data_IF_439630192362
#
_entry.id   IF_439630192362
#
_cell.length_a   1.000
_cell.length_b   1.000
_cell.length_c   1.000
_cell.angle_alpha   90.00
_cell.angle_beta   90.00
_cell.angle_gamma   90.00
#
_symmetry.space_group_name_H-M   'P 1'
#
loop_
_entity.id
_entity.type
_entity.pdbx_description
1 polymer ?
#
# COMPACT_ATOMS: atom_id res chain seq x y z
N UNK A 1 23.67 11.35 -15.99
CA UNK A 1 24.57 10.24 -17.20
C UNK A 1 24.57 9.06 -17.28
N UNK A 2 26.10 8.66 -16.29
CA UNK A 2 26.18 7.65 -16.17
C UNK A 2 25.40 6.79 -14.87
N UNK A 3 24.82 7.43 -14.30
CA UNK A 3 23.46 6.56 -12.93
C UNK A 3 22.29 5.51 -13.83
N UNK A 4 21.91 6.47 -15.11
CA UNK A 4 20.97 5.86 -16.11
C UNK A 4 21.13 4.33 -16.67
N UNK A 5 22.10 4.54 -17.18
CA UNK A 5 22.65 3.34 -17.76
C UNK A 5 22.44 2.25 -17.19
N UNK A 6 22.75 2.26 -15.64
CA UNK A 6 22.82 1.19 -14.94
C UNK A 6 21.98 0.74 -14.44
N UNK A 7 20.70 1.65 -14.18
CA UNK A 7 19.09 1.13 -13.91
C UNK A 7 18.66 0.95 -15.00
N UNK A 8 18.81 0.47 -16.14
CA UNK A 8 18.26 0.53 -17.33
C UNK A 8 18.82 -1.15 -18.00
N UNK A 9 19.90 -1.74 -17.62
CA UNK A 9 20.70 -3.24 -17.72
C UNK A 9 19.92 -4.08 -16.45
N UNK A 10 19.78 -3.59 -15.17
CA UNK A 10 19.76 -4.66 -14.04
C UNK A 10 17.94 -4.64 -14.18
N UNK A 11 17.03 -4.13 -15.13
CA UNK A 11 15.72 -4.29 -15.14
C UNK A 11 15.27 -5.67 -15.79
N UNK A 12 15.48 -6.61 -16.70
CA UNK A 12 15.35 -7.64 -16.52
C UNK A 12 15.62 -9.14 -15.65
N UNK A 13 16.58 -8.33 -14.78
CA UNK A 13 17.52 -9.66 -14.02
C UNK A 13 16.20 -9.36 -12.38
N UNK A 14 16.24 -8.41 -12.36
CA UNK A 14 15.29 -8.14 -10.91
C UNK A 14 13.85 -8.14 -11.67
N UNK A 15 13.48 -7.57 -12.60
CA UNK A 15 11.83 -8.76 -13.07
C UNK A 15 11.74 -10.23 -13.14
N UNK A 16 13.05 -10.75 -13.47
CA UNK A 16 12.80 -12.11 -13.49
C UNK A 16 12.88 -12.83 -11.99
N UNK A 17 13.48 -12.33 -11.44
CA UNK A 17 13.77 -12.12 -9.79
C UNK A 17 12.39 -12.22 -8.82
N UNK A 18 11.73 -11.35 -9.24
CA UNK A 18 10.30 -11.09 -8.72
C UNK A 18 9.19 -11.82 -9.13
N UNK A 19 9.34 -12.20 -10.46
CA UNK A 19 8.01 -13.18 -10.67
C UNK A 19 8.48 -14.97 -11.01
N UNK A 20 9.79 -14.79 -10.71
CA UNK A 20 10.17 -16.09 -9.95
C UNK A 20 9.91 -16.26 -8.25
N UNK A 21 9.94 -15.38 -7.34
CA UNK A 21 9.51 -15.31 -6.06
C UNK A 21 8.16 -15.35 -5.76
N UNK A 22 7.11 -14.91 -6.95
CA UNK A 22 6.00 -14.72 -7.16
C UNK A 22 5.52 -16.05 -7.58
N UNK A 23 6.28 -16.97 -8.46
CA UNK A 23 6.08 -18.06 -9.02
C UNK A 23 6.09 -19.06 -7.75
N UNK A 24 7.39 -18.73 -6.91
CA UNK A 24 7.58 -19.74 -5.54
C UNK A 24 6.56 -20.19 -4.72
N UNK A 25 6.05 -18.73 -4.16
CA UNK A 25 4.70 -18.64 -3.67
C UNK A 25 3.64 -18.75 -3.86
N UNK A 26 3.02 -19.04 -5.25
CA UNK A 26 2.02 -19.70 -5.70
C UNK A 26 2.33 -21.52 -5.94
N UNK A 27 3.78 -22.11 -6.07
CA UNK A 27 3.75 -23.48 -6.39
C UNK A 27 4.24 -24.16 -5.30
N UNK A 28 5.03 -23.64 -4.22
CA UNK A 28 5.79 -24.46 -3.04
C UNK A 28 5.18 -24.08 -2.05
N UNK A 29 4.21 -22.75 -1.83
CA UNK A 29 3.66 -22.69 -0.15
C UNK A 29 2.05 -23.40 -0.32
N UNK A 30 1.57 -24.28 -0.85
CA UNK A 30 0.33 -24.47 -1.10
C UNK A 30 -0.69 -23.72 -1.41
N UNK A 31 -0.17 -22.93 -2.31
CA UNK A 31 -1.17 -21.60 -3.13
C UNK A 31 -1.28 -20.81 -2.05
N UNK A 32 -2.42 -19.78 -2.88
CA UNK A 32 -2.61 -18.52 -2.14
C UNK A 32 -2.90 -18.35 -0.84
N UNK A 33 -3.75 -19.99 -0.33
CA UNK A 33 -4.08 -19.71 0.52
C UNK A 33 -3.67 -19.99 2.02
N UNK A 34 -2.47 -20.37 1.97
CA UNK A 34 -0.98 -20.41 2.84
C UNK A 34 0.36 -19.87 2.36
N UNK A 35 0.39 -19.04 2.21
CA UNK A 35 2.17 -18.84 2.03
C UNK A 35 2.90 -18.98 3.17
N UNK A 36 3.97 -19.48 3.14
CA UNK A 36 4.40 -19.93 4.32
C UNK A 36 5.79 -18.84 3.88
N UNK A 37 6.57 -18.42 5.26
CA UNK A 37 8.50 -18.03 4.96
C UNK A 37 9.22 -18.72 3.97
N UNK A 38 10.13 -18.42 3.43
CA UNK A 38 10.79 -18.93 2.34
C UNK A 38 11.87 -19.55 3.98
N UNK A 39 12.43 -21.16 3.43
CA UNK A 39 13.70 -21.77 4.83
C UNK A 39 14.86 -20.84 4.21
N UNK A 40 15.59 -21.16 5.76
CA UNK A 40 17.41 -19.88 5.97
C UNK A 40 18.29 -20.26 4.56
N UNK A 41 18.21 -21.40 4.13
CA UNK A 41 19.03 -22.24 3.56
C UNK A 41 18.53 -21.57 1.60
N UNK A 42 17.10 -21.47 1.70
CA UNK A 42 16.30 -21.36 0.13
C UNK A 42 17.16 -20.00 -0.25
N UNK A 43 17.80 -20.40 -1.77
CA UNK A 43 18.33 -19.45 -2.79
C UNK A 43 18.05 -18.30 -2.81
N UNK A 44 16.25 -17.80 -2.47
CA UNK A 44 15.59 -16.37 -2.72
C UNK A 44 15.63 -16.00 -1.70
N UNK A 45 15.66 -16.45 -0.31
CA UNK A 45 15.61 -16.06 0.66
C UNK A 45 16.37 -14.48 0.90
N UNK A 46 17.54 -14.54 0.52
CA UNK A 46 18.35 -12.98 0.81
C UNK A 46 17.22 -11.90 -0.25
N UNK A 47 16.43 -12.51 -1.64
CA UNK A 47 16.00 -11.36 -2.06
C UNK A 47 14.54 -10.91 -1.64
N UNK A 48 14.00 -11.81 -0.40
CA UNK A 48 12.94 -11.75 0.26
C UNK A 48 13.32 -10.81 1.47
N UNK A 49 14.17 -11.33 2.12
CA UNK A 49 15.13 -10.21 2.93
C UNK A 49 15.14 -9.03 2.70
N UNK A 50 16.07 -8.67 1.52
CA UNK A 50 15.70 -7.61 0.49
C UNK A 50 14.59 -6.53 0.19
N UNK A 51 13.95 -6.90 -0.07
CA UNK A 51 12.47 -6.43 -0.92
C UNK A 51 12.02 -6.27 0.64
N UNK A 52 11.92 -6.86 1.75
CA UNK A 52 10.88 -6.39 2.58
C UNK A 52 12.05 -4.99 3.75
N UNK A 53 13.12 -5.17 3.38
CA UNK A 53 14.17 -4.09 3.70
C UNK A 53 13.82 -2.78 2.79
N UNK A 54 13.72 -3.29 1.74
CA UNK A 54 13.52 -2.13 0.37
C UNK A 54 11.74 -1.30 0.86
N UNK A 55 11.06 -2.02 1.13
CA UNK A 55 9.48 -1.43 1.44
C UNK A 55 9.57 -0.83 2.43
N UNK A 56 10.21 -1.44 3.62
CA UNK A 56 10.57 -0.63 5.06
C UNK A 56 11.30 1.05 4.28
N UNK A 57 12.51 0.72 3.61
CA UNK A 57 12.85 2.03 3.37
C UNK A 57 11.91 2.95 2.32
N UNK A 58 11.17 2.69 1.59
CA UNK A 58 10.29 3.49 0.92
C UNK A 58 8.53 4.43 1.91
N UNK A 59 8.28 2.97 2.53
CA UNK A 59 7.79 4.01 3.96
C UNK A 59 8.29 4.90 4.39
N UNK A 60 9.27 4.97 4.69
CA UNK A 60 10.17 6.48 5.38
C UNK A 60 10.33 7.69 4.23
N UNK A 61 10.44 7.14 2.79
CA UNK A 61 10.19 8.36 1.59
C UNK A 61 9.55 8.52 1.83
N UNK A 62 7.63 7.75 2.31
CA UNK A 62 6.70 8.49 2.49
C UNK A 62 6.41 9.34 3.41
N UNK A 63 7.22 9.87 3.85
CA UNK A 63 7.34 10.84 5.00
C UNK A 63 7.99 12.28 4.47
N UNK A 64 8.43 11.61 3.26
CA UNK A 64 9.38 13.19 2.43
C UNK A 64 7.78 13.71 1.48
N UNK A 65 6.71 13.25 1.14
CA UNK A 65 5.77 13.33 0.77
C UNK A 65 5.02 14.75 1.81
N UNK A 66 5.03 14.29 2.92
CA UNK A 66 4.41 15.21 4.13
C UNK A 66 5.50 16.42 4.13
N UNK A 67 6.74 16.22 4.40
CA UNK A 67 7.64 17.36 4.10
C UNK A 67 7.32 18.22 2.70
N UNK A 68 7.17 17.46 2.02
CA UNK A 68 7.12 18.41 0.30
C UNK A 68 5.38 19.11 0.50
N UNK A 69 4.62 18.32 1.10
CA UNK A 69 3.51 19.60 1.43
C UNK A 69 3.27 20.51 2.57
N UNK A 70 3.92 20.08 3.41
CA UNK A 70 4.54 21.72 4.50
C UNK A 70 5.03 22.38 3.49
N UNK A 71 6.43 22.41 2.92
CA UNK A 71 6.86 22.99 2.53
C UNK A 71 5.99 23.94 1.11
N UNK A 72 5.39 23.48 0.89
CA UNK A 72 4.52 23.71 -0.45
C UNK A 72 3.04 24.92 -0.04
N UNK A 73 2.92 24.50 1.71
CA UNK A 73 2.08 25.03 1.97
C UNK A 73 0.18 24.87 2.04
N UNK A 74 0.62 23.67 1.68
CA UNK A 74 -0.90 22.56 0.84
C UNK A 74 -1.19 21.89 2.42
N UNK A 75 -2.00 22.56 3.33
CA UNK A 75 -2.15 21.47 4.51
C UNK A 75 -3.28 21.61 4.46
N UNK A 76 -4.08 21.49 3.19
CA UNK A 76 -5.45 20.60 3.41
C UNK A 76 -4.94 19.54 3.17
N UNK A 77 -3.72 18.47 2.09
CA UNK A 77 -3.50 17.48 2.11
C UNK A 77 -2.68 17.15 3.00
N UNK A 78 -2.83 17.49 3.78
CA UNK A 78 -2.20 16.21 5.59
C UNK A 78 -3.46 16.66 6.43
N UNK A 79 -4.20 15.43 6.06
CA UNK A 79 -5.35 14.63 6.58
C UNK A 79 -5.43 14.07 7.58
N UNK A 80 -5.90 13.75 8.82
CA UNK A 80 -5.71 12.78 9.97
C UNK A 80 -5.43 11.23 9.22
N UNK A 81 -6.21 10.98 8.26
CA UNK A 81 -5.70 9.50 7.45
C UNK A 81 -4.27 9.58 6.86
N UNK A 82 -3.96 10.66 6.78
CA UNK A 82 -2.56 10.89 6.00
C UNK A 82 -1.60 10.48 7.04
N UNK A 83 -1.64 11.31 8.11
CA UNK A 83 -0.74 10.99 8.87
C UNK A 83 -0.40 9.98 9.69
N UNK A 84 -1.92 9.23 9.81
CA UNK A 84 -1.84 7.85 10.56
C UNK A 84 -1.94 6.50 9.87
N UNK A 85 -2.07 6.92 8.59
CA UNK A 85 -1.45 6.08 7.64
C UNK A 85 -0.15 5.51 7.68
N UNK A 86 0.76 6.99 7.66
CA UNK A 86 1.97 6.84 7.37
C UNK A 86 2.90 6.21 8.73
N UNK A 87 2.65 6.46 9.52
CA UNK A 87 2.73 6.09 10.88
C UNK A 87 2.54 5.02 11.22
N UNK A 88 1.61 4.65 11.08
CA UNK A 88 0.85 2.95 11.33
C UNK A 88 1.50 2.45 10.36
N UNK A 89 1.93 2.53 9.28
CA UNK A 89 2.36 1.70 8.09
C UNK A 89 3.79 1.32 8.56
N UNK A 90 4.66 2.43 8.74
CA UNK A 90 6.06 2.66 8.75
C UNK A 90 6.17 1.60 10.13
N UNK A 91 5.43 1.47 11.46
CA UNK A 91 5.74 1.39 12.61
C UNK A 91 5.50 -0.21 12.63
N UNK A 92 4.35 -1.05 11.74
CA UNK A 92 3.32 -1.97 11.43
C UNK A 92 4.92 -2.60 10.68
N UNK A 93 5.48 -2.90 9.87
CA UNK A 93 6.08 -2.53 8.25
C UNK A 93 7.48 -3.46 9.22
N UNK A 94 7.99 -2.46 10.17
CA UNK A 94 9.29 -2.08 11.19
C UNK A 94 8.63 -3.63 11.92
N UNK A 95 8.08 -3.54 13.19
CA UNK A 95 7.58 -4.68 13.93
C UNK A 95 7.98 -6.00 13.37
N UNK A 96 7.35 -6.04 11.91
CA UNK A 96 6.81 -7.22 11.39
C UNK A 96 7.97 -7.77 10.88
N UNK A 97 9.00 -6.96 10.14
CA UNK A 97 10.61 -7.52 10.18
C UNK A 97 11.30 -8.11 10.96
N UNK A 98 10.84 -7.10 12.27
CA UNK A 98 11.96 -7.39 13.06
C UNK A 98 11.37 -8.73 14.29
N UNK A 99 10.04 -8.90 14.31
CA UNK A 99 9.63 -9.66 15.07
C UNK A 99 9.36 -11.40 14.00
N UNK A 100 8.54 -11.53 12.97
CA UNK A 100 8.42 -12.03 12.21
C UNK A 100 9.25 -12.61 10.96
N UNK A 101 10.11 -11.44 10.60
CA UNK A 101 11.12 -11.79 9.46
C UNK A 101 10.64 -11.02 8.19
N UNK A 102 11.21 -11.29 7.12
CA UNK A 102 10.58 -10.83 5.63
C UNK A 102 9.84 -12.23 4.94
N UNK A 103 8.95 -11.88 4.27
CA UNK A 103 8.28 -13.00 3.48
C UNK A 103 7.02 -13.30 4.63
N UNK A 104 6.58 -14.51 3.91
CA UNK A 104 5.43 -15.30 4.01
C UNK A 104 4.15 -14.63 3.90
N UNK A 105 2.67 -15.13 4.74
CA UNK A 105 1.19 -14.84 4.49
C UNK A 105 0.97 -13.09 4.42
N UNK A 106 1.42 -12.49 5.26
CA UNK A 106 1.29 -11.01 5.80
C UNK A 106 2.34 -10.05 4.50
N UNK A 107 2.96 -10.85 3.61
CA UNK A 107 3.61 -10.14 2.68
C UNK A 107 3.09 -9.94 1.41
N UNK A 108 2.06 -10.34 0.93
CA UNK A 108 1.13 -10.22 0.11
C UNK A 108 0.23 -8.88 0.34
N UNK A 109 0.12 -7.96 1.64
CA UNK A 109 0.18 -6.74 1.57
C UNK A 109 0.47 -5.51 0.84
N UNK A 110 2.30 -5.67 1.02
CA UNK A 110 3.09 -4.94 0.56
C UNK A 110 3.17 -4.97 -0.78
N UNK A 111 3.28 -6.02 -0.93
CA UNK A 111 3.50 -6.36 -2.69
C UNK A 111 1.58 -6.03 -3.68
N UNK A 112 0.47 -6.28 -3.09
CA UNK A 112 -0.60 -5.39 -3.52
C UNK A 112 -0.53 -3.68 -2.92
N UNK A 113 0.06 -3.32 -1.99
CA UNK A 113 0.41 -2.03 -1.32
C UNK A 113 0.82 -0.78 -2.65
N UNK A 114 2.33 -2.14 -3.36
CA UNK A 114 2.88 -1.10 -4.06
C UNK A 114 2.71 -1.26 -5.53
N UNK A 115 1.97 -2.36 -6.10
CA UNK A 115 1.25 -2.06 -7.23
C UNK A 115 0.09 -1.01 -7.59
N UNK A 116 -0.81 -0.89 -6.46
CA UNK A 116 -1.98 0.23 -5.89
C UNK A 116 -1.40 1.54 -6.02
N UNK A 117 0.01 2.14 -5.11
CA UNK A 117 0.68 3.18 -4.64
C UNK A 117 1.21 3.33 -6.26
N UNK A 118 1.59 2.46 -6.65
CA UNK A 118 2.55 2.69 -8.50
C UNK A 118 1.43 3.70 -9.31
N UNK A 119 0.15 3.25 -9.42
CA UNK A 119 -0.75 3.80 -10.12
C UNK A 119 -0.99 4.92 -9.59
N UNK A 120 -1.58 5.05 -8.09
CA UNK A 120 -1.71 6.46 -7.48
C UNK A 120 -0.46 7.63 -7.88
N UNK A 121 0.69 7.53 -7.57
CA UNK A 121 2.08 8.10 -8.26
C UNK A 121 2.10 8.39 -9.36
N UNK A 122 1.85 7.74 -10.08
CA UNK A 122 1.58 7.82 -11.48
C UNK A 122 0.60 8.71 -11.83
N UNK A 123 -0.27 9.16 -11.29
CA UNK A 123 -1.78 9.56 -11.46
C UNK A 123 -1.09 11.05 -10.83
N UNK A 124 -0.10 11.42 -9.39
CA UNK A 124 0.60 12.48 -9.25
C UNK A 124 1.27 12.51 -9.79
N UNK A 125 2.04 12.23 -10.59
CA UNK A 125 3.33 12.89 -11.28
C UNK A 125 2.17 13.64 -13.13
N UNK A 126 1.46 13.12 -13.51
CA UNK A 126 0.64 13.61 -14.27
C UNK A 126 0.17 14.75 -13.80
N UNK A 127 -0.66 14.39 -12.48
CA UNK A 127 -1.55 15.99 -12.29
C UNK A 127 -0.34 17.18 -12.09
N UNK A 128 0.71 16.72 -11.63
CA UNK A 128 1.82 17.58 -11.24
C UNK A 128 2.25 18.83 -12.48
N UNK A 129 2.64 17.49 -13.95
CA UNK A 129 2.94 17.93 -15.14
C UNK A 129 1.58 18.97 -15.90
N UNK A 130 0.79 18.40 -15.77
CA UNK A 130 -0.92 19.07 -16.40
C UNK A 130 -1.53 19.41 -16.04
N UNK A 131 -1.98 20.69 -14.91
CA UNK A 131 -3.30 20.85 -14.78
C UNK A 131 -4.39 20.49 -14.73
N UNK A 132 -4.89 20.12 -15.90
CA UNK A 132 -6.16 19.25 -16.36
C UNK A 132 -6.33 17.92 -16.18
N UNK A 133 -5.37 17.24 -15.47
CA UNK A 133 -5.67 15.87 -14.71
C UNK A 133 -6.19 15.89 -13.05
N UNK A 134 -5.19 17.21 -12.67
CA UNK A 134 -5.74 17.72 -11.92
C UNK A 134 -7.00 18.38 -11.34
N UNK A 135 -7.78 18.58 -12.11
CA UNK A 135 -8.92 19.33 -12.85
C UNK A 135 -10.10 17.57 -12.57
N UNK A 136 -9.71 17.00 -13.30
CA UNK A 136 -10.27 15.61 -13.17
C UNK A 136 -11.06 14.96 -12.28
N UNK A 137 -12.18 14.90 -11.27
CA UNK A 137 -12.06 14.33 -10.33
C UNK A 137 -12.98 12.84 -10.68
N UNK A 138 -12.66 12.85 -11.99
CA UNK A 138 -13.16 11.00 -12.00
C UNK A 138 -12.15 10.36 -11.79
N UNK A 139 -11.28 10.61 -12.04
CA UNK A 139 -9.44 9.72 -12.12
C UNK A 139 -9.28 9.37 -10.56
N UNK A 140 -9.81 10.66 -10.19
CA UNK A 140 -9.47 10.48 -8.52
C UNK A 140 -10.09 9.71 -8.09
N UNK A 141 -11.23 9.26 -8.43
CA UNK A 141 -12.57 8.57 -7.35
C UNK A 141 -12.17 7.27 -7.73
N UNK A 142 -11.53 6.58 -8.94
CA UNK A 142 -11.56 5.42 -9.20
C UNK A 142 -10.18 4.71 -8.40
N UNK A 143 -9.05 5.24 -7.81
CA UNK A 143 -7.90 5.62 -7.62
C UNK A 143 -8.67 5.05 -6.36
N UNK A 144 -9.26 6.14 -5.69
CA UNK A 144 -9.82 5.88 -4.25
C UNK A 144 -10.44 4.35 -4.22
N UNK A 145 -11.43 4.39 -5.04
CA UNK A 145 -12.18 2.68 -5.31
C UNK A 145 -10.82 1.57 -5.16
N UNK A 146 -9.96 1.27 -6.24
CA UNK A 146 -9.01 0.92 -5.32
C UNK A 146 -7.95 0.65 -5.16
N UNK A 147 -8.18 1.45 -4.11
CA UNK A 147 -7.09 1.62 -2.50
C UNK A 147 -7.87 0.75 -1.69
N UNK A 148 -9.34 1.42 -1.73
CA UNK A 148 -10.98 0.31 -1.01
C UNK A 148 -10.76 -0.71 -1.22
N UNK A 149 -10.82 -1.05 -2.59
CA UNK A 149 -10.37 -2.94 -3.12
C UNK A 149 -9.61 -3.61 -2.64
N UNK A 150 -8.49 -2.75 -2.43
CA UNK A 150 -6.82 -3.40 -2.25
C UNK A 150 -6.78 -3.85 -0.18
N UNK A 151 -7.40 -2.99 0.47
CA UNK A 151 -7.83 -3.12 1.79
C UNK A 151 -8.50 -4.54 2.38
N UNK A 152 -9.82 -4.82 1.37
CA UNK A 152 -11.13 -5.65 1.48
C UNK A 152 -10.32 -6.70 0.84
N UNK A 153 -9.33 -7.23 -0.29
CA UNK A 153 -8.43 -8.27 -0.60
C UNK A 153 -7.85 -8.41 0.41
N UNK A 154 -6.99 -7.81 1.26
CA UNK A 154 -5.69 -8.13 1.68
C UNK A 154 -6.61 -8.43 3.27
N UNK A 155 -8.02 -7.98 3.21
CA UNK A 155 -8.77 -8.30 4.80
C UNK A 155 -9.21 -9.71 4.77
N UNK A 156 -9.49 -10.00 3.46
CA UNK A 156 -10.10 -11.23 2.92
C UNK A 156 -8.74 -12.53 2.73
N UNK A 157 -7.57 -12.25 2.57
CA UNK A 157 -6.76 -12.57 2.58
C UNK A 157 -5.80 -13.18 3.49
N UNK A 158 -5.86 -12.01 4.95
CA UNK A 158 -5.44 -12.39 5.78
C UNK A 158 -6.42 -13.25 6.51
N UNK A 159 -7.51 -13.20 6.57
CA UNK A 159 -8.69 -14.05 6.89
C UNK A 159 -8.59 -15.71 6.83
N UNK A 160 -8.08 -15.91 5.72
CA UNK A 160 -7.75 -17.39 5.09
C UNK A 160 -7.47 -18.37 5.91
N UNK A 161 -6.38 -18.04 6.38
CA UNK A 161 -5.58 -18.93 7.35
C UNK A 161 -6.11 -19.58 8.89
N UNK A 162 -6.81 -18.28 8.99
CA UNK A 162 -7.42 -18.07 10.12
C UNK A 162 -8.78 -18.92 10.45
N UNK A 163 -9.55 -18.58 9.37
CA UNK A 163 -10.80 -19.45 9.47
C UNK A 163 -10.83 -20.42 8.78
N UNK A 164 -10.10 -20.79 7.09
CA UNK A 164 -10.54 -22.02 6.75
C UNK A 164 -9.42 -22.80 6.46
N UNK A 165 -8.12 -22.56 6.59
CA UNK A 165 -7.16 -23.48 6.50
C UNK A 165 -6.22 -23.04 7.91
N UNK A 166 -6.88 -23.56 9.01
CA UNK A 166 -6.40 -23.78 10.49
C UNK A 166 -5.23 -23.95 10.61
N UNK A 167 -4.65 -25.10 9.39
CA UNK A 167 -3.84 -25.57 9.89
C UNK A 167 -2.21 -25.28 9.10
N UNK A 168 -2.02 -24.27 8.73
CA UNK A 168 -1.31 -23.02 7.69
C UNK A 168 -0.11 -23.34 9.41
N UNK A 169 1.29 -23.17 8.85
CA UNK A 169 1.94 -23.17 9.61
C UNK A 169 2.80 -21.92 9.93
N UNK A 170 1.36 -20.32 9.88
CA UNK A 170 2.08 -19.32 9.65
C UNK A 170 1.86 -18.87 11.31
N UNK A 171 3.11 -17.53 11.19
CA UNK A 171 2.63 -16.75 12.34
C UNK A 171 1.65 -15.78 12.58
N UNK A 172 -0.09 -16.11 13.82
CA UNK A 172 -0.89 -15.86 13.24
C UNK A 172 -0.88 -13.98 13.62
N UNK A 173 0.26 -13.40 14.72
CA UNK A 173 0.37 -12.42 15.38
C UNK A 173 -0.19 -11.41 14.32
N UNK A 174 0.94 -11.48 12.87
CA UNK A 174 1.03 -10.17 11.65
C UNK A 174 -0.48 -10.27 11.31
N UNK A 175 -1.15 -11.38 10.72
CA UNK A 175 -2.42 -11.60 10.33
C UNK A 175 -3.52 -11.40 10.70
N UNK A 176 -3.28 -10.97 12.68
CA UNK A 176 -4.09 -10.12 13.35
C UNK A 176 -4.46 -8.53 13.38
N UNK A 177 -2.83 -8.17 13.83
CA UNK A 177 -2.25 -7.37 13.37
C UNK A 177 -2.95 -6.53 11.79
N UNK A 178 -3.16 -6.71 10.54
CA UNK A 178 -3.08 -6.64 9.23
C UNK A 178 -4.74 -6.59 9.55
N UNK A 179 -5.58 -7.54 9.69
CA UNK A 179 -7.26 -7.65 9.69
C UNK A 179 -7.35 -6.27 10.58
N UNK A 180 -7.03 -5.69 11.73
CA UNK A 180 -7.29 -4.67 12.65
C UNK A 180 -7.05 -3.66 11.58
N UNK A 181 -6.18 -3.28 11.27
CA UNK A 181 -5.42 -2.45 10.07
C UNK A 181 -6.23 -2.00 9.06
N UNK A 182 -6.58 -3.15 8.41
CA UNK A 182 -7.65 -3.16 6.97
C UNK A 182 -8.81 -2.61 7.41
N UNK A 183 -9.37 -3.08 8.26
CA UNK A 183 -10.27 -2.41 8.53
C UNK A 183 -10.73 -1.19 9.62
N UNK A 184 -9.33 -0.65 9.75
CA UNK A 184 -9.43 0.67 10.34
C UNK A 184 -9.22 1.63 8.63
N UNK A 185 -8.38 0.63 7.68
CA UNK A 185 -8.52 1.74 6.50
C UNK A 185 -9.44 1.91 5.91
N UNK A 186 -10.23 0.77 5.95
CA UNK A 186 -11.64 0.46 4.86
C UNK A 186 -12.78 1.62 5.24
N UNK A 187 -12.68 1.59 6.81
CA UNK A 187 -13.30 3.14 7.44
C UNK A 187 -12.97 4.04 6.84
N UNK A 188 -11.69 4.53 7.09
CA UNK A 188 -11.48 5.88 7.05
C UNK A 188 -11.76 6.28 5.92
N UNK A 189 -10.94 5.77 4.64
CA UNK A 189 -11.12 5.70 3.27
C UNK A 189 -12.45 5.55 2.77
N UNK A 190 -13.86 4.59 3.47
CA UNK A 190 -14.72 4.78 3.21
C UNK A 190 -15.73 6.06 3.76
N UNK A 191 -14.97 6.47 4.53
CA UNK A 191 -15.23 8.26 5.08
C UNK A 191 -15.47 8.97 4.24
N UNK A 192 -14.14 8.97 4.23
CA UNK A 192 -13.08 9.93 2.81
C UNK A 192 -13.81 9.71 1.43
N UNK A 193 -14.45 8.56 0.86
CA UNK A 193 -14.89 8.36 -0.04
C UNK A 193 -16.27 8.88 0.02
N UNK A 194 -17.23 9.22 0.87
CA UNK A 194 -18.55 9.38 1.01
C UNK A 194 -18.32 10.84 1.41
N UNK A 195 -17.71 11.35 2.12
CA UNK A 195 -17.83 12.68 2.07
C UNK A 195 -17.02 13.65 0.98
N UNK A 196 -16.53 13.20 0.14
CA UNK A 196 -15.48 13.56 -1.15
C UNK A 196 -16.56 13.60 -2.57
N UNK A 197 -16.94 12.57 -2.54
CA UNK A 197 -17.74 12.16 -3.96
C UNK A 197 -19.34 11.99 -3.92
N UNK A 198 -19.77 11.39 -2.56
CA UNK A 198 -21.00 11.00 -2.44
C UNK A 198 -21.97 12.43 -2.25
N UNK A 199 -21.56 12.72 -0.95
CA UNK A 199 -22.12 13.82 -0.16
C UNK A 199 -21.24 14.91 -0.80
N UNK A 200 -22.62 15.45 -1.80
CA UNK A 200 -22.31 16.76 -2.47
C UNK A 200 -22.50 17.80 -1.58
N UNK A 201 -21.76 19.07 -0.80
CA UNK A 201 -22.26 20.51 -0.27
C UNK A 201 -23.50 20.86 -0.86
N UNK A 202 -24.60 20.98 -0.02
CA UNK A 202 -25.78 21.80 -0.36
C UNK A 202 -25.14 23.28 -0.84
N UNK A 203 -25.82 23.67 -1.99
CA UNK A 203 -25.14 24.94 -2.43
C UNK A 203 -25.28 25.67 -1.19
N UNK A 204 -24.61 26.87 -0.94
CA UNK A 204 -24.61 27.50 0.84
C UNK A 204 -25.55 28.92 -0.21
N UNK A 205 -27.17 28.77 0.64
CA UNK A 205 -27.70 29.43 0.05
C UNK A 205 -27.48 31.05 0.69
N UNK A 206 -26.88 31.64 -1.20
CA UNK A 206 -26.55 32.97 -0.24
C UNK A 206 -27.81 33.75 0.60
N UNK A 207 -27.61 34.37 1.84
CA UNK A 207 -28.13 35.41 2.63
C UNK A 207 -28.06 36.20 1.73
N UNK A 208 -28.92 37.05 1.18
CA UNK A 208 -28.99 37.79 0.80
C UNK A 208 -29.57 39.20 2.04
N UNK A 209 -27.91 39.16 2.86
CA UNK A 209 -28.00 40.57 3.10
C UNK A 209 -29.13 41.84 2.69
N UNK A 210 -30.43 41.53 3.14
CA UNK A 210 -30.98 42.90 2.81
C UNK A 210 -30.68 44.39 3.81
N UNK A 211 -29.81 44.91 2.80
CA UNK A 211 -29.86 46.73 3.18
C UNK A 211 -29.58 47.15 4.57
#
# INVERSE_FOLDING_TARGET
MLGEMLTFWQGPVKSKRSVYLISIYLTESGGLGCIQQLRSDHPSRGFEIFGGFLYLFNKFLDYLETLFFIMRKSYKQVTVLHVYHHIMMTTFVFLYIRIEGSGGHTSTVPMLNTLVHVIMYVYYLMSSIDPAWKKSLWWKKYITQMQIVQFFIDFIHQLWPLVVVRDCPIPKIGSYIVLVQATVMIYMFGNFYINSYIRKPKPKKVEEKKL
#
